data_IF_007162176332
#
_entry.id   IF_007162176332
#
_cell.length_a   1.000
_cell.length_b   1.000
_cell.length_c   1.000
_cell.angle_alpha   90.00
_cell.angle_beta   90.00
_cell.angle_gamma   90.00
#
_symmetry.space_group_name_H-M   'P 1'
#
loop_
_entity.id
_entity.type
_entity.pdbx_description
1 polymer ?
#
# COMPACT_ATOMS: atom_id res chain seq x y z
N UNK A 1 0.04 -28.28 5.11
CA UNK A 1 -0.56 -27.78 5.01
C UNK A 1 -1.02 -26.95 5.48
N UNK A 2 -1.06 -26.68 5.40
CA UNK A 2 -1.41 -25.87 5.52
C UNK A 2 -1.99 -25.46 6.18
N UNK A 3 -2.33 -24.66 5.72
CA UNK A 3 -3.73 -24.26 6.24
C UNK A 3 -3.22 -23.36 7.46
N UNK A 4 -1.99 -23.11 7.97
CA UNK A 4 -1.78 -22.24 9.36
C UNK A 4 -1.89 -20.56 7.87
N UNK A 5 -1.15 -20.79 6.83
CA UNK A 5 -1.77 -20.03 5.54
C UNK A 5 -2.61 -19.15 5.51
N UNK A 6 -3.67 -20.19 5.36
CA UNK A 6 -5.07 -19.42 5.07
C UNK A 6 -5.39 -18.48 6.43
N UNK A 7 -5.04 -18.93 7.58
CA UNK A 7 -4.97 -18.05 9.08
C UNK A 7 -4.48 -16.85 9.12
N UNK A 8 -3.31 -16.59 8.51
CA UNK A 8 -2.42 -15.53 8.52
C UNK A 8 -3.09 -14.20 7.10
N UNK A 9 -3.40 -13.35 8.25
CA UNK A 9 -4.29 -12.46 6.90
C UNK A 9 -2.78 -11.93 5.74
N UNK A 10 -3.12 -11.11 5.07
CA UNK A 10 -1.68 -10.92 4.22
C UNK A 10 -1.92 -9.09 4.31
N UNK A 11 -0.56 -8.90 5.13
CA UNK A 11 -0.34 -7.37 5.38
C UNK A 11 -0.74 -6.53 4.39
N UNK A 12 -0.96 -4.95 4.23
CA UNK A 12 -1.14 -4.09 3.32
C UNK A 12 0.47 -3.68 2.76
N UNK A 13 0.97 -3.61 3.49
CA UNK A 13 2.32 -3.42 3.46
C UNK A 13 3.02 -4.45 1.73
N UNK A 14 3.02 -5.91 2.39
CA UNK A 14 3.31 -6.99 1.56
C UNK A 14 2.67 -7.19 0.55
N UNK A 15 1.32 -6.94 0.09
CA UNK A 15 0.19 -6.41 -0.93
C UNK A 15 1.08 -5.79 -2.01
N UNK A 16 1.18 -4.68 -0.93
CA UNK A 16 1.95 -2.93 -1.81
C UNK A 16 2.80 -3.78 -2.44
N UNK A 17 3.86 -4.21 -2.35
CA UNK A 17 5.61 -4.53 -2.28
C UNK A 17 4.83 -5.40 -3.71
N UNK A 18 4.27 -6.60 -2.95
CA UNK A 18 3.81 -7.64 -4.39
C UNK A 18 3.26 -6.90 -5.61
N UNK A 19 2.07 -6.34 -5.45
CA UNK A 19 1.74 -5.21 -6.37
C UNK A 19 2.59 -4.57 -7.37
N UNK A 20 3.55 -3.63 -6.36
CA UNK A 20 4.65 -3.14 -7.28
C UNK A 20 5.60 -4.01 -7.84
N UNK A 21 6.15 -5.41 -7.61
CA UNK A 21 6.68 -5.89 -8.40
C UNK A 21 6.25 -6.25 -9.54
N UNK A 22 4.95 -6.72 -9.45
CA UNK A 22 4.11 -7.56 -10.45
C UNK A 22 4.00 -6.14 -11.74
N UNK A 23 3.37 -5.42 -11.45
CA UNK A 23 2.42 -4.49 -12.27
C UNK A 23 3.73 -3.21 -12.58
N UNK A 24 4.20 -2.87 -11.82
CA UNK A 24 5.39 -1.71 -11.87
C UNK A 24 6.71 -1.83 -12.50
N UNK A 25 7.41 -2.83 -11.82
CA UNK A 25 8.87 -3.21 -11.60
C UNK A 25 9.03 -3.72 -13.41
N UNK A 26 10.06 -2.42 -13.97
CA UNK A 26 10.34 -2.82 -15.35
C UNK A 26 9.28 -2.23 -16.34
N UNK A 27 8.32 -1.96 -16.30
CA UNK A 27 7.23 -1.10 -16.66
C UNK A 27 7.29 0.69 -16.69
N UNK A 28 8.04 0.90 -15.59
CA UNK A 28 8.08 2.32 -15.50
C UNK A 28 9.77 2.89 -15.19
N UNK A 29 9.69 4.02 -15.20
CA UNK A 29 11.17 4.58 -15.54
C UNK A 29 11.79 4.44 -13.89
N UNK A 30 12.81 3.78 -13.51
CA UNK A 30 13.58 4.10 -12.63
C UNK A 30 13.32 4.90 -11.57
N UNK A 31 13.29 6.12 -11.92
CA UNK A 31 12.69 7.18 -11.07
C UNK A 31 11.78 7.47 -10.74
N UNK A 32 10.68 6.64 -11.18
CA UNK A 32 9.41 6.65 -10.66
C UNK A 32 9.56 5.46 -9.83
N UNK A 33 10.08 4.36 -10.28
CA UNK A 33 10.11 3.26 -9.74
C UNK A 33 9.97 3.36 -8.31
N UNK A 34 11.77 4.08 -7.85
CA UNK A 34 11.93 4.56 -6.56
C UNK A 34 11.04 5.31 -5.78
N UNK A 35 10.39 6.04 -6.39
CA UNK A 35 8.88 6.98 -5.59
C UNK A 35 8.17 5.29 -5.19
N UNK A 36 7.46 4.74 -5.85
CA UNK A 36 7.18 3.42 -5.59
C UNK A 36 7.62 2.86 -4.52
N UNK A 37 8.86 2.40 -4.06
CA UNK A 37 9.20 1.64 -3.44
C UNK A 37 9.32 2.64 -1.70
N UNK A 38 9.35 4.16 -2.03
CA UNK A 38 9.80 4.68 -0.69
C UNK A 38 8.24 4.72 -0.02
N UNK A 39 6.82 4.82 -1.08
CA UNK A 39 5.69 4.72 -0.61
C UNK A 39 5.87 2.91 0.03
N UNK A 40 6.29 2.51 0.06
CA UNK A 40 6.28 1.16 0.46
C UNK A 40 7.38 0.94 2.00
N UNK A 41 8.50 1.71 2.17
CA UNK A 41 8.52 2.01 2.90
C UNK A 41 8.21 3.10 3.87
N UNK A 42 7.71 3.47 3.30
CA UNK A 42 6.13 5.01 4.37
C UNK A 42 5.63 3.72 4.89
N UNK A 43 5.02 3.12 4.31
CA UNK A 43 3.86 1.78 4.53
C UNK A 43 4.22 0.84 5.74
N UNK A 44 5.40 0.54 5.77
CA UNK A 44 6.29 -0.28 6.29
C UNK A 44 6.58 0.37 7.50
N UNK A 45 6.93 1.09 7.90
CA UNK A 45 6.73 2.33 8.65
C UNK A 45 5.48 2.98 9.65
N UNK A 46 4.57 2.93 8.85
CA UNK A 46 3.38 3.56 9.46
C UNK A 46 2.28 2.41 9.52
N UNK A 47 2.07 1.07 8.97
CA UNK A 47 1.30 0.62 9.41
C UNK A 47 1.99 -1.15 9.02
N UNK A 48 2.77 -1.48 10.00
CA UNK A 48 3.59 -2.51 9.79
C UNK A 48 2.93 -3.60 9.95
N UNK A 49 1.40 -3.71 10.76
CA UNK A 49 0.69 -4.65 11.02
C UNK A 49 -0.31 -5.02 10.89
N UNK A 50 -1.06 -3.63 9.55
CA UNK A 50 -2.38 -3.85 9.18
C UNK A 50 -2.64 -4.59 7.62
N UNK A 51 -3.89 -5.50 8.58
CA UNK A 51 -3.71 -6.43 7.80
C UNK A 51 -4.96 -5.93 6.29
N UNK A 52 -4.64 -6.37 5.06
CA UNK A 52 -5.54 -5.61 3.44
C UNK A 52 -6.95 -5.73 4.30
N UNK A 53 -7.12 -6.66 4.63
CA UNK A 53 -8.88 -6.92 4.70
C UNK A 53 -8.75 -6.21 5.84
N UNK A 54 -8.73 -5.32 6.91
CA UNK A 54 -9.12 -4.29 7.79
C UNK A 54 -8.49 -3.03 7.17
N UNK A 55 -8.07 -3.01 6.38
CA UNK A 55 -8.00 -1.32 5.56
C UNK A 55 -9.44 -0.92 5.07
N UNK A 56 -10.03 0.25 5.59
CA UNK A 56 -11.11 0.75 5.48
C UNK A 56 -10.75 2.26 5.19
N UNK A 57 -11.61 3.18 5.15
CA UNK A 57 -11.69 4.79 4.91
C UNK A 57 -11.60 5.65 6.02
N UNK A 58 -11.52 4.65 7.08
CA UNK A 58 -10.44 5.90 8.49
C UNK A 58 -9.48 5.60 8.65
N UNK A 59 -8.96 4.28 8.76
CA UNK A 59 -7.40 3.69 8.40
C UNK A 59 -6.94 4.37 7.55
N UNK A 60 -7.02 4.48 6.12
CA UNK A 60 -6.61 5.27 5.04
C UNK A 60 -6.37 6.81 5.42
N UNK A 61 -7.02 7.49 6.20
CA UNK A 61 -7.45 8.68 6.25
C UNK A 61 -6.25 8.82 7.33
N UNK A 62 -6.45 7.65 8.44
CA UNK A 62 -5.14 8.29 9.38
C UNK A 62 -3.69 7.82 9.03
N UNK A 63 -3.80 7.00 8.05
CA UNK A 63 -1.91 6.80 7.28
C UNK A 63 -1.76 7.85 6.40
N UNK A 64 -2.58 8.82 5.73
CA UNK A 64 -2.47 9.56 4.79
C UNK A 64 -2.07 11.03 6.11
N UNK A 65 -2.65 10.93 6.99
CA UNK A 65 -2.19 12.37 7.89
C UNK A 65 -1.43 11.92 8.69
N UNK A 66 -0.56 11.28 9.00
CA UNK A 66 0.81 10.82 9.21
C UNK A 66 1.42 11.02 8.50
N UNK A 67 1.73 10.54 7.36
CA UNK A 67 2.37 10.48 6.28
C UNK A 67 1.91 12.47 5.85
N UNK A 68 1.07 12.94 6.44
CA UNK A 68 1.18 14.45 5.94
C UNK A 68 2.14 15.30 6.60
N UNK A 69 2.11 15.22 8.41
CA UNK A 69 2.61 15.51 9.53
C UNK A 69 4.50 15.89 8.98
N UNK A 70 5.19 14.61 8.14
CA UNK A 70 6.05 14.70 7.91
C UNK A 70 6.31 15.51 6.01
N UNK A 71 5.59 15.93 5.49
CA UNK A 71 5.91 15.44 3.93
C UNK A 71 4.80 17.05 3.33
N UNK A 72 5.39 17.53 2.49
CA UNK A 72 4.73 18.96 1.73
C UNK A 72 3.73 18.14 1.17
N UNK A 73 2.57 19.22 0.91
CA UNK A 73 1.37 18.45 0.26
C UNK A 73 1.78 17.56 -1.35
N UNK A 74 2.22 17.99 -1.82
CA UNK A 74 2.49 17.66 -3.04
C UNK A 74 3.29 16.22 -3.21
N UNK A 75 3.74 16.01 -1.83
CA UNK A 75 4.22 14.92 -1.89
C UNK A 75 3.81 13.82 -1.60
N UNK A 76 2.77 14.18 -0.51
CA UNK A 76 1.39 13.56 0.09
C UNK A 76 0.46 13.36 -0.94
N UNK A 77 0.55 14.11 -1.72
CA UNK A 77 -0.46 13.48 -2.74
C UNK A 77 -0.28 12.89 -3.82
N UNK A 78 1.36 12.49 -4.40
CA UNK A 78 2.09 11.35 -5.06
C UNK A 78 1.58 10.60 -4.24
N UNK A 79 2.14 10.40 -2.74
CA UNK A 79 2.45 9.15 -2.21
C UNK A 79 0.08 8.61 -2.38
N UNK A 80 -0.27 9.70 -1.69
CA UNK A 80 -2.12 8.63 -2.20
C UNK A 80 -2.19 7.77 -3.58
N UNK A 81 -1.70 9.13 -4.34
CA UNK A 81 -2.03 8.34 -5.82
C UNK A 81 -1.56 6.86 -5.87
N UNK A 82 -0.06 6.38 -5.95
CA UNK A 82 0.77 5.20 -5.65
C UNK A 82 0.02 4.47 -4.87
N UNK A 83 -0.65 4.46 -3.93
CA UNK A 83 -1.05 3.78 -3.24
C UNK A 83 -2.36 3.74 -3.67
N UNK A 84 -3.26 5.02 -3.80
CA UNK A 84 -4.50 4.16 -4.43
C UNK A 84 -4.68 3.37 -5.57
N UNK A 85 -4.05 3.21 -5.78
CA UNK A 85 -3.89 2.33 -7.46
C UNK A 85 -3.81 1.36 -6.66
N UNK A 86 -2.67 0.69 -6.03
CA UNK A 86 -2.56 -0.93 -5.28
C UNK A 86 -3.84 -0.66 -4.22
N UNK A 87 -4.70 -0.35 -3.94
CA UNK A 87 -6.13 -0.08 -3.24
C UNK A 87 -6.94 -0.57 -3.61
N UNK A 88 -7.30 0.17 -5.44
CA UNK A 88 -8.53 -0.27 -5.81
C UNK A 88 -8.02 -1.29 -6.70
N UNK A 89 -7.10 -1.78 -6.91
CA UNK A 89 -6.79 -3.24 -7.58
C UNK A 89 -7.30 -4.11 -6.47
N UNK A 90 -6.68 -4.11 -5.52
CA UNK A 90 -6.84 -5.11 -4.13
C UNK A 90 -8.30 -5.06 -3.91
N UNK A 91 -9.14 -4.00 -3.62
CA UNK A 91 -10.79 -4.43 -4.21
C UNK A 91 -11.30 -5.15 -5.44
N UNK A 92 -10.79 -4.45 -6.05
CA UNK A 92 -11.07 -5.54 -7.25
C UNK A 92 -11.08 -7.40 -7.70
N UNK A 93 -10.12 -7.17 -6.61
CA UNK A 93 -9.60 -8.65 -6.65
C UNK A 93 -10.40 -9.36 -5.40
N UNK A 94 -11.07 -8.91 -4.36
CA UNK A 94 -11.69 -9.19 -3.28
C UNK A 94 -11.26 -9.33 -1.83
N UNK A 95 -9.67 -8.34 -2.14
CA UNK A 95 -8.65 -8.83 -0.58
C UNK A 95 -9.57 -7.63 0.04
N UNK A 96 -10.16 -6.71 0.08
CA UNK A 96 -10.71 -5.63 0.46
C UNK A 96 -11.74 -5.05 0.64
N UNK A 97 -12.73 -5.33 1.29
CA UNK A 97 -14.30 -5.22 1.17
C UNK A 97 -15.00 -3.51 1.11
N UNK A 98 -15.89 -3.77 0.22
CA UNK A 98 -16.28 -2.80 -0.30
C UNK A 98 -17.09 -1.87 0.82
#
# INVERSE_FOLDING_TARGET
MNTPTSRNPMLFCDYYKQWINVYKEGAIRPVTMSKYNMAHQWLLKLTPDLSISELDRISYQKILNEYAEEHEHQTTMDFHHHVKCAILDAVDEGLIPR
#
